data_IF_899501507843
#
_entry.id   IF_899501507843
#
_cell.length_a   1.000
_cell.length_b   1.000
_cell.length_c   1.000
_cell.angle_alpha   90.00
_cell.angle_beta   90.00
_cell.angle_gamma   90.00
#
_symmetry.space_group_name_H-M   'P 1'
#
loop_
_entity.id
_entity.type
_entity.pdbx_description
1 polymer ?
#
# COMPACT_ATOMS: atom_id res chain seq x y z
N UNK A 1 5.13 -1.30 -8.12
CA UNK A 1 3.52 -1.16 -7.73
C UNK A 1 2.89 -1.43 -6.44
N UNK A 2 2.50 -1.26 -6.41
CA UNK A 2 1.82 -1.52 -4.75
C UNK A 2 1.25 -2.85 -4.57
N UNK A 3 1.05 -3.53 -4.09
CA UNK A 3 0.24 -5.11 -2.95
C UNK A 3 -1.28 -4.74 -2.72
N UNK A 4 -1.73 -3.62 -3.08
CA UNK A 4 -3.23 -3.10 -3.32
C UNK A 4 -4.35 -4.15 -3.71
N UNK A 5 -3.66 -4.81 -4.46
CA UNK A 5 -4.73 -6.02 -5.78
C UNK A 5 -3.58 -7.11 -5.77
N UNK A 6 -4.36 -8.51 -5.05
CA UNK A 6 -3.41 -9.43 -5.67
C UNK A 6 -2.87 -9.59 -7.28
N UNK A 7 -1.91 -10.04 -7.53
CA UNK A 7 -1.60 -10.40 -9.20
C UNK A 7 -1.48 -11.85 -9.16
N UNK A 8 -2.51 -12.51 -9.86
CA UNK A 8 -2.41 -13.76 -10.42
C UNK A 8 -1.41 -14.60 -10.88
N UNK A 9 -0.59 -15.39 -9.92
CA UNK A 9 0.40 -16.53 -10.09
C UNK A 9 1.07 -16.33 -11.57
N UNK A 10 0.08 -16.74 -12.63
CA UNK A 10 0.49 -16.78 -13.78
C UNK A 10 0.93 -15.47 -14.19
N UNK A 11 0.78 -14.14 -13.95
CA UNK A 11 0.68 -12.93 -14.50
C UNK A 11 2.29 -12.39 -13.85
N UNK A 12 2.48 -13.62 -12.49
CA UNK A 12 3.81 -12.57 -11.92
C UNK A 12 5.22 -13.40 -12.29
N UNK A 13 4.92 -14.80 -12.88
CA UNK A 13 5.69 -15.67 -13.91
C UNK A 13 6.27 -14.50 -14.47
N UNK A 14 5.51 -14.03 -15.45
CA UNK A 14 5.75 -13.38 -16.77
C UNK A 14 6.54 -11.92 -15.80
N UNK A 15 6.47 -11.30 -14.75
CA UNK A 15 6.48 -9.99 -14.65
C UNK A 15 8.47 -10.32 -13.36
N UNK A 16 8.35 -11.60 -13.48
CA UNK A 16 9.63 -11.55 -12.15
C UNK A 16 10.64 -11.10 -12.74
N UNK A 17 11.53 -10.58 -12.06
CA UNK A 17 12.96 -9.87 -11.91
C UNK A 17 12.77 -8.13 -12.70
N UNK A 18 11.28 -7.82 -13.38
CA UNK A 18 10.78 -6.55 -13.83
C UNK A 18 10.10 -5.52 -13.01
N UNK A 19 9.60 -5.71 -11.97
CA UNK A 19 8.67 -5.55 -11.37
C UNK A 19 9.31 -5.52 -9.71
N UNK A 20 8.85 -4.49 -8.82
CA UNK A 20 9.32 -4.13 -7.42
C UNK A 20 7.36 -4.21 -6.76
N UNK A 21 7.25 -5.04 -6.23
CA UNK A 21 6.22 -4.80 -4.75
C UNK A 21 6.07 -3.98 -4.00
N UNK A 22 5.46 -3.18 -3.30
CA UNK A 22 5.83 -2.31 -2.55
C UNK A 22 4.84 -2.89 -1.19
N UNK A 23 4.90 -2.60 0.02
CA UNK A 23 3.75 -3.24 0.87
C UNK A 23 3.19 -1.40 1.17
N UNK A 24 2.29 -1.29 1.25
CA UNK A 24 1.83 0.00 1.33
C UNK A 24 0.65 -0.20 3.32
N UNK A 25 0.97 -1.60 3.12
CA UNK A 25 0.30 -2.18 4.99
C UNK A 25 0.16 -1.28 5.80
N UNK A 26 1.74 -0.66 6.13
CA UNK A 26 1.91 0.17 7.37
C UNK A 26 0.91 1.35 7.51
N UNK A 27 1.24 2.01 6.05
CA UNK A 27 0.70 3.38 5.50
C UNK A 27 -1.01 3.49 5.87
N UNK A 28 -1.81 2.33 5.54
CA UNK A 28 -3.17 1.84 5.99
C UNK A 28 -2.99 2.15 7.18
N UNK A 29 -2.49 0.56 7.80
CA UNK A 29 -2.55 0.62 9.11
C UNK A 29 -2.52 1.74 10.19
N UNK A 30 -1.80 2.93 9.68
CA UNK A 30 -1.91 4.48 10.21
C UNK A 30 -3.26 5.15 10.17
N UNK A 31 -3.24 5.12 8.78
CA UNK A 31 -4.81 5.89 8.34
C UNK A 31 -5.32 5.65 9.16
N UNK A 32 -6.31 4.35 9.54
CA UNK A 32 -7.09 3.66 10.21
C UNK A 32 -7.19 4.25 11.91
N UNK A 33 -6.07 3.90 12.38
CA UNK A 33 -5.38 4.63 13.24
C UNK A 33 -6.11 5.65 13.47
N UNK A 34 -5.17 6.72 12.26
CA UNK A 34 -5.60 8.41 12.53
C UNK A 34 -7.62 8.67 12.29
N UNK A 35 -8.00 7.73 11.48
CA UNK A 35 -9.14 7.87 11.44
C UNK A 35 -10.39 7.42 12.84
N UNK A 36 -9.66 6.41 13.05
CA UNK A 36 -10.13 5.83 14.79
C UNK A 36 -10.02 7.38 15.84
N UNK A 37 -8.49 7.80 15.63
CA UNK A 37 -8.60 8.54 17.38
C UNK A 37 -8.64 9.81 16.77
N UNK A 38 -9.81 10.22 15.76
CA UNK A 38 -10.17 11.55 15.15
C UNK A 38 -8.96 12.76 14.84
N UNK A 39 -7.52 12.13 14.47
CA UNK A 39 -6.57 12.61 13.99
C UNK A 39 -6.21 12.92 12.50
N UNK A 40 -5.93 13.95 11.83
CA UNK A 40 -6.02 14.10 10.51
C UNK A 40 -5.05 13.47 9.67
N UNK A 41 -5.52 12.74 9.05
CA UNK A 41 -4.99 11.48 8.17
C UNK A 41 -4.02 12.27 6.91
N UNK A 42 -4.38 13.77 6.84
CA UNK A 42 -3.29 14.69 5.77
C UNK A 42 -2.38 15.28 6.64
N UNK A 43 -2.20 15.26 7.66
CA UNK A 43 -0.91 14.97 8.36
C UNK A 43 0.36 13.89 8.07
N UNK A 44 -0.39 13.23 7.29
CA UNK A 44 0.81 12.11 6.66
C UNK A 44 1.32 12.09 5.23
N UNK A 45 0.90 13.43 5.07
CA UNK A 45 1.43 14.03 3.47
C UNK A 45 1.97 15.43 3.55
N UNK A 46 2.79 15.32 2.78
CA UNK A 46 3.58 17.17 2.66
C UNK A 46 2.25 17.59 1.63
N UNK A 47 1.26 18.37 2.02
CA UNK A 47 0.86 19.06 1.53
C UNK A 47 1.27 20.10 1.42
#
# INVERSE_FOLDING_TARGET
TTDTVPIPPEKMKLLDGRITILSIAPMLGEVIKRAHEGRSVGEMFNE
#
